data_IF_618371622621
#
_entry.id   IF_618371622621
#
_cell.length_a   1.000
_cell.length_b   1.000
_cell.length_c   1.000
_cell.angle_alpha   90.00
_cell.angle_beta   90.00
_cell.angle_gamma   90.00
#
_symmetry.space_group_name_H-M   'P 1'
#
loop_
_entity.id
_entity.type
_entity.pdbx_description
1 polymer ?
#
# COMPACT_ATOMS: atom_id res chain seq x y z
N UNK A 1 -20.37 2.69 -1.40
CA UNK A 1 -18.80 3.54 -1.10
C UNK A 1 -17.96 3.25 -0.53
N UNK A 2 -16.68 3.67 -1.16
CA UNK A 2 -15.76 2.97 -1.68
C UNK A 2 -14.69 3.86 -0.66
N UNK A 3 -13.64 2.74 0.21
CA UNK A 3 -12.88 3.02 1.05
C UNK A 3 -11.41 3.30 0.79
N UNK A 4 -10.17 4.05 1.04
CA UNK A 4 -9.04 4.02 0.32
C UNK A 4 -8.51 3.16 0.05
N UNK A 5 -8.65 2.09 0.66
CA UNK A 5 -7.84 0.23 0.14
C UNK A 5 -9.14 0.09 -0.40
N UNK A 6 -9.86 -0.38 -0.76
CA UNK A 6 -10.84 -0.58 -2.05
C UNK A 6 -10.62 -0.26 -3.37
N UNK A 7 -10.40 1.23 -3.13
CA UNK A 7 -10.52 1.97 -4.67
C UNK A 7 -8.55 1.66 -4.85
N UNK A 8 -7.95 1.61 -3.94
CA UNK A 8 -6.43 1.65 -4.16
C UNK A 8 -6.09 0.31 -5.03
N UNK A 9 -6.50 -0.78 -4.44
CA UNK A 9 -6.69 -2.24 -4.81
C UNK A 9 -7.20 -2.81 -6.42
N UNK A 10 -8.27 -2.14 -6.23
CA UNK A 10 -9.25 -2.09 -7.23
C UNK A 10 -8.60 -1.97 -8.88
N UNK A 11 -7.23 -1.05 -8.85
CA UNK A 11 -6.59 -0.57 -10.18
C UNK A 11 -6.43 -1.38 -10.79
N UNK A 12 -6.52 -1.51 -11.82
CA UNK A 12 -5.41 -2.94 -12.90
C UNK A 12 -4.32 -2.88 -12.41
N UNK A 13 -3.69 -1.79 -12.33
CA UNK A 13 -1.99 -1.69 -12.25
C UNK A 13 -1.65 -2.47 -10.70
N UNK A 14 -2.76 -1.94 -9.90
CA UNK A 14 -2.45 -2.63 -8.91
C UNK A 14 -2.48 -4.46 -8.27
N UNK A 15 -3.78 -4.59 -9.42
CA UNK A 15 -4.38 -5.95 -9.50
C UNK A 15 -3.04 -6.47 -9.71
N UNK A 16 -1.85 -6.54 -10.62
CA UNK A 16 -1.23 -7.01 -11.29
C UNK A 16 0.10 -7.17 -10.72
N UNK A 17 0.50 -5.97 -9.61
CA UNK A 17 1.53 -5.92 -8.45
C UNK A 17 0.92 -7.19 -7.20
N UNK A 18 -0.32 -7.01 -7.30
CA UNK A 18 -0.80 -7.66 -5.80
C UNK A 18 -0.22 -9.11 -6.48
N UNK A 19 -0.98 -9.57 -8.10
CA UNK A 19 -0.68 -11.18 -8.67
C UNK A 19 1.17 -11.37 -8.76
N UNK A 20 1.55 -10.64 -8.89
CA UNK A 20 3.02 -10.49 -9.02
C UNK A 20 3.67 -10.91 -7.53
N UNK A 21 3.47 -10.14 -6.97
CA UNK A 21 3.26 -10.67 -5.02
C UNK A 21 3.27 -11.74 -4.66
N UNK A 22 1.97 -12.52 -5.01
CA UNK A 22 1.04 -13.49 -4.93
C UNK A 22 2.42 -14.69 -5.45
N UNK A 23 3.29 -14.57 -5.79
CA UNK A 23 4.53 -16.06 -6.71
C UNK A 23 5.48 -15.66 -5.97
N UNK A 24 5.67 -14.64 -4.99
CA UNK A 24 6.80 -14.88 -4.20
C UNK A 24 6.64 -15.12 -2.48
N UNK A 25 7.70 -15.83 -2.03
CA UNK A 25 8.31 -16.07 -1.38
C UNK A 25 7.86 -14.62 0.07
N UNK A 26 7.35 -15.31 1.57
CA UNK A 26 7.10 -13.88 2.07
C UNK A 26 7.70 -13.22 2.68
N UNK A 27 9.23 -13.69 2.56
CA UNK A 27 10.55 -12.39 2.59
C UNK A 27 10.68 -11.04 1.68
N UNK A 28 10.51 -12.08 0.13
CA UNK A 28 10.51 -11.65 -0.73
C UNK A 28 9.38 -10.86 -1.01
N UNK A 29 8.06 -10.79 -0.56
CA UNK A 29 6.78 -10.01 -0.78
C UNK A 29 7.21 -8.93 0.13
N UNK A 30 7.36 -8.43 0.87
CA UNK A 30 7.85 -7.46 1.54
C UNK A 30 9.25 -6.56 1.51
N UNK A 31 10.37 -7.05 1.02
CA UNK A 31 11.19 -6.89 0.49
C UNK A 31 10.41 -5.96 -0.80
N UNK A 32 9.48 -6.74 -1.56
CA UNK A 32 9.10 -6.25 -2.76
C UNK A 32 8.34 -4.46 -2.46
N UNK A 33 7.61 -4.83 -1.32
CA UNK A 33 6.62 -3.33 -0.87
C UNK A 33 7.92 -2.68 -0.64
N UNK A 34 8.70 -3.11 0.26
CA UNK A 34 9.38 -2.06 0.35
C UNK A 34 10.41 -1.10 -0.36
N UNK A 35 11.16 -2.09 -1.31
CA UNK A 35 11.18 -1.58 -2.02
C UNK A 35 10.35 -0.23 -3.66
N UNK A 36 8.94 -0.67 -3.56
CA UNK A 36 8.26 0.08 -3.90
C UNK A 36 7.61 1.34 -3.67
N UNK A 37 7.71 1.15 -2.24
CA UNK A 37 7.41 2.67 -1.77
C UNK A 37 8.74 3.48 -1.71
N UNK A 38 9.90 3.04 -1.69
CA UNK A 38 11.26 4.03 -1.52
C UNK A 38 11.49 4.04 -3.47
N UNK A 39 11.20 3.59 -4.31
CA UNK A 39 11.04 4.23 -5.52
C UNK A 39 10.28 5.30 -5.72
N UNK A 40 9.32 4.65 -5.01
CA UNK A 40 8.33 6.46 -5.22
C UNK A 40 8.96 7.81 -5.04
N UNK A 41 9.48 7.29 -3.43
CA UNK A 41 10.21 8.68 -2.84
C UNK A 41 11.63 9.01 -3.61
N UNK A 42 12.45 8.36 -3.82
CA UNK A 42 13.60 8.55 -4.80
C UNK A 42 13.27 8.76 -5.88
N UNK A 43 12.48 8.72 -6.61
CA UNK A 43 12.84 8.87 -8.47
C UNK A 43 11.71 10.30 -8.96
N UNK A 44 12.00 11.29 -9.56
CA UNK A 44 11.02 12.19 -10.22
C UNK A 44 10.77 11.99 -11.46
N UNK A 45 11.04 10.84 -11.60
CA UNK A 45 10.34 10.39 -13.04
C UNK A 45 9.90 9.09 -12.69
N UNK A 46 8.52 9.20 -12.70
CA UNK A 46 7.73 7.82 -12.46
C UNK A 46 6.21 7.84 -13.91
N UNK A 47 6.24 6.50 -14.07
CA UNK A 47 5.38 6.24 -14.85
C UNK A 47 3.98 6.54 -13.99
N UNK A 48 2.81 6.11 -14.50
CA UNK A 48 1.53 6.25 -13.65
C UNK A 48 1.58 4.82 -13.02
N UNK A 49 1.88 3.79 -13.98
CA UNK A 49 1.90 2.24 -13.11
C UNK A 49 2.50 2.46 -11.94
N UNK A 50 3.99 2.91 -11.80
CA UNK A 50 4.88 2.86 -10.25
C UNK A 50 4.33 3.56 -9.69
N UNK A 51 3.52 4.77 -9.76
CA UNK A 51 3.01 5.76 -8.62
C UNK A 51 1.74 5.04 -8.16
N UNK A 52 1.01 4.47 -9.37
CA UNK A 52 -0.05 3.73 -8.37
C UNK A 52 0.34 2.04 -7.31
N UNK A 53 1.73 1.41 -7.85
CA UNK A 53 2.09 0.34 -7.48
C UNK A 53 2.76 0.49 -6.08
N UNK A 54 3.15 2.17 -6.16
CA UNK A 54 3.76 2.60 -4.79
C UNK A 54 2.77 3.03 -3.54
N UNK A 55 1.42 3.28 -4.32
CA UNK A 55 0.41 3.54 -2.91
C UNK A 55 0.14 2.35 -3.08
N UNK A 56 -0.28 1.40 -3.76
CA UNK A 56 -0.73 0.06 -2.99
C UNK A 56 0.13 -0.20 -2.10
N UNK A 57 1.35 -0.31 -2.42
CA UNK A 57 2.67 -1.25 -1.54
C UNK A 57 2.52 -0.14 -0.29
N UNK A 58 1.98 1.23 -0.24
CA UNK A 58 2.17 1.91 0.98
C UNK A 58 1.16 1.24 1.89
N UNK A 59 -0.14 0.97 1.26
CA UNK A 59 -1.40 0.88 1.50
C UNK A 59 -1.18 -0.59 2.49
N UNK A 60 -0.21 -1.71 1.78
CA UNK A 60 -0.37 -2.91 1.97
C UNK A 60 0.50 -2.89 3.69
N UNK A 61 1.54 -2.06 3.34
CA UNK A 61 2.60 -1.71 4.82
C UNK A 61 1.24 -1.25 5.90
N UNK A 62 0.31 -0.45 5.86
CA UNK A 62 -0.54 0.12 6.87
C UNK A 62 -0.86 -1.02 7.29
N UNK A 63 -1.84 -1.93 6.12
CA UNK A 63 -2.50 -2.72 6.87
C UNK A 63 -1.54 -3.85 7.57
N UNK A 64 -0.52 -4.08 7.45
CA UNK A 64 0.50 -4.77 8.13
C UNK A 64 1.05 -4.28 9.47
N UNK A 65 0.73 -3.06 9.54
CA UNK A 65 1.27 -2.17 10.86
C UNK A 65 -0.42 -1.82 11.74
N UNK A 66 -1.59 -3.03 10.97
CA UNK A 66 -2.23 -3.10 11.76
C UNK A 66 -3.79 -2.01 11.49
N UNK A 67 -3.42 -1.33 10.52
CA UNK A 67 -4.75 -0.56 9.89
C UNK A 67 -5.88 -1.47 9.38
N UNK A 68 -7.27 -0.93 9.78
CA UNK A 68 -8.21 -1.32 9.37
C UNK A 68 -8.45 -1.39 7.84
N UNK A 69 -8.75 -2.60 7.15
CA UNK A 69 -8.84 -2.55 6.27
C UNK A 69 -10.62 -2.72 5.69
N UNK A 70 -10.97 -2.20 5.00
CA UNK A 70 -12.41 -2.97 4.18
C UNK A 70 -11.99 -3.52 2.51
N UNK A 71 -11.15 -3.99 2.16
CA UNK A 71 -11.40 -4.86 0.91
C UNK A 71 -10.82 -6.30 1.18
N UNK A 72 -11.64 -6.70 2.55
CA UNK A 72 -12.07 -8.27 2.82
C UNK A 72 -12.05 -9.69 1.45
N UNK A 73 -12.09 -9.03 0.50
CA UNK A 73 -12.22 -9.79 -0.66
C UNK A 73 -10.86 -9.97 -1.29
N UNK A 74 -10.31 -8.79 -1.07
CA UNK A 74 -8.70 -8.71 -1.70
C UNK A 74 -8.20 -9.80 -1.00
N UNK A 75 -8.36 -9.44 0.48
CA UNK A 75 -7.48 -9.91 1.17
C UNK A 75 -7.59 -11.75 1.48
N UNK A 76 -8.78 -11.96 0.95
CA UNK A 76 -9.09 -13.62 1.05
C UNK A 76 -8.40 -14.35 -0.53
N UNK A 77 -8.81 -13.28 -1.68
CA UNK A 77 -7.69 -13.48 -2.78
C UNK A 77 -6.07 -13.89 -2.32
N UNK A 78 -5.50 -12.29 -1.78
CA UNK A 78 -3.94 -12.54 -1.20
C UNK A 78 -4.25 -12.97 -0.20
N UNK A 79 -3.59 -14.12 0.03
CA UNK A 79 -3.78 -14.01 1.67
C UNK A 79 -2.68 -13.22 2.57
N UNK A 80 -1.65 -13.35 2.17
CA UNK A 80 -0.23 -12.49 2.28
C UNK A 80 -0.80 -11.14 3.08
N UNK A 81 -2.15 -10.47 2.34
CA UNK A 81 -2.15 -9.27 3.27
C UNK A 81 -2.59 -9.58 4.69
N UNK A 82 -2.88 -10.87 5.03
CA UNK A 82 -3.30 -10.84 6.74
C UNK A 82 -2.39 -12.12 6.82
N UNK A 83 -1.47 -12.84 6.40
CA UNK A 83 -0.58 -13.56 6.70
C UNK A 83 0.44 -12.84 7.43
N UNK A 84 0.90 -11.47 6.70
CA UNK A 84 2.40 -11.00 7.48
C UNK A 84 2.14 -10.01 8.31
N UNK A 85 0.83 -9.74 8.56
CA UNK A 85 0.56 -8.22 9.41
C UNK A 85 1.66 -8.75 10.82
N UNK A 86 2.17 -7.62 10.92
CA UNK A 86 3.35 -7.36 11.90
C UNK A 86 4.72 -7.53 11.32
N UNK A 87 4.99 -8.19 10.69
CA UNK A 87 6.31 -8.14 9.87
C UNK A 87 6.68 -6.49 8.65
N UNK A 88 6.38 -5.78 9.54
CA UNK A 88 6.85 -4.43 9.00
C UNK A 88 8.12 -3.85 9.57
N UNK A 89 8.97 -3.45 8.85
CA UNK A 89 10.13 -3.13 9.53
C UNK A 89 9.57 -1.15 10.09
N UNK A 90 10.48 -0.57 10.59
CA UNK A 90 10.59 1.00 11.18
C UNK A 90 10.88 1.76 9.31
N UNK A 91 11.78 0.61 8.96
CA UNK A 91 12.34 1.47 7.30
C UNK A 91 10.96 1.65 6.50
N UNK A 92 10.05 0.21 6.40
CA UNK A 92 9.31 0.04 5.42
C UNK A 92 8.05 0.65 6.22
N UNK A 93 7.28 1.44 7.63
CA UNK A 93 6.80 1.92 8.06
C UNK A 93 7.13 3.48 8.12
N UNK A 94 8.27 4.18 7.90
CA UNK A 94 8.42 5.28 7.37
C UNK A 94 8.20 5.55 5.98
N UNK A 95 8.87 5.03 5.01
CA UNK A 95 8.78 4.95 3.60
C UNK A 95 7.61 5.12 3.08
N UNK A 96 6.50 3.92 4.15
CA UNK A 96 5.50 3.97 3.47
C UNK A 96 4.53 5.01 3.93
N UNK A 97 4.06 5.61 5.41
CA UNK A 97 4.07 6.53 5.41
C UNK A 97 4.42 8.13 4.77
N UNK A 98 5.47 8.06 4.12
CA UNK A 98 5.79 9.06 3.61
C UNK A 98 5.10 8.84 2.31
N UNK A 99 4.84 8.13 1.94
CA UNK A 99 4.05 8.08 0.39
C UNK A 99 2.53 8.31 0.66
N UNK A 100 2.40 7.53 1.42
CA UNK A 100 0.65 8.13 2.38
C UNK A 100 0.48 9.53 2.33
N UNK A 101 1.75 10.00 2.83
CA UNK A 101 1.10 11.69 3.55
C UNK A 101 1.10 12.52 2.14
N UNK A 102 1.89 12.11 0.96
CA UNK A 102 2.17 12.83 -0.18
C UNK A 102 1.00 12.45 -0.99
N UNK A 103 0.06 11.50 -0.87
CA UNK A 103 -0.94 10.76 -1.30
C UNK A 103 -2.05 12.05 -0.98
N UNK A 104 -2.27 11.91 0.11
CA UNK A 104 -3.44 12.60 1.14
C UNK A 104 -3.21 14.65 0.55
N UNK A 105 -1.99 15.09 0.62
CA UNK A 105 -1.96 16.25 0.15
C UNK A 105 -1.86 16.33 -1.21
N UNK A 106 -1.94 15.55 -2.11
CA UNK A 106 -2.25 15.64 -3.31
C UNK A 106 -3.89 15.64 -3.57
N UNK A 107 -4.81 14.43 -2.46
CA UNK A 107 -6.02 14.23 -2.85
C UNK A 107 -6.49 16.06 -2.34
N UNK A 108 -7.82 16.25 -2.85
CA UNK A 108 -8.70 17.39 -2.55
C UNK A 108 -9.33 16.96 -1.49
N UNK A 109 -9.33 17.75 -0.72
CA UNK A 109 -10.05 18.21 0.70
C UNK A 109 -11.83 17.05 0.68
N UNK A 110 -12.47 17.36 -0.87
CA UNK A 110 -13.72 17.06 -0.72
C UNK A 110 -14.03 15.45 -1.11
N UNK A 111 -12.36 14.53 -1.13
CA UNK A 111 -12.72 13.46 -1.40
C UNK A 111 -12.94 12.77 -0.49
N UNK A 112 -13.72 11.35 -0.37
CA UNK A 112 -14.45 10.59 0.01
C UNK A 112 -13.79 9.49 0.56
N UNK A 113 -12.62 9.41 0.17
CA UNK A 113 -11.62 8.32 0.80
C UNK A 113 -10.93 8.70 1.85
N UNK A 114 -10.61 7.63 2.60
CA UNK A 114 -10.00 8.17 3.61
C UNK A 114 -8.87 7.49 4.06
N UNK A 115 -8.02 7.96 3.76
CA UNK A 115 -6.19 7.60 3.83
C UNK A 115 -5.95 7.71 5.54
N UNK A 116 -6.21 8.58 6.64
CA UNK A 116 -5.66 8.68 7.42
C UNK A 116 -5.82 7.38 8.46
N UNK A 117 -6.34 6.82 8.56
CA UNK A 117 -6.12 5.62 9.71
C UNK A 117 -4.90 4.68 9.23
N UNK A 118 -4.44 4.58 7.81
CA UNK A 118 -4.02 3.93 6.91
C UNK A 118 -2.30 5.27 7.25
N UNK A 119 -2.35 6.26 7.69
CA UNK A 119 -1.47 6.90 7.84
C UNK A 119 -0.57 6.71 9.51
N UNK A 120 -1.63 6.88 9.81
CA UNK A 120 -1.90 6.70 12.04
C UNK A 120 -1.39 5.30 12.49
N UNK A 121 -1.76 4.52 11.46
CA UNK A 121 -0.95 2.74 11.78
C UNK A 121 0.74 2.64 11.48
N UNK A 122 1.10 3.59 10.61
CA UNK A 122 2.22 3.23 10.25
C UNK A 122 3.18 4.75 11.03
N UNK A 123 2.42 5.40 12.40
CA UNK A 123 3.47 6.37 13.02
C UNK A 123 3.82 5.32 14.49
#
# INVERSE_FOLDING_TARGET
MSTWDIEIFSRESNTDFLDELATLDDEDIVEAVEDSCKLVLSSTKLSAEEQENGLCAATIAAIWAGAPFSASEVADEYPFLRELVGHISEELSEAASTVLEAARDETEEDSDLDIEPFIEALE
#
